data_IF_788861944727
#
_entry.id   IF_788861944727
#
_cell.length_a   1.000
_cell.length_b   1.000
_cell.length_c   1.000
_cell.angle_alpha   90.00
_cell.angle_beta   90.00
_cell.angle_gamma   90.00
#
_symmetry.space_group_name_H-M   'P 1'
#
loop_
_entity.id
_entity.type
_entity.pdbx_description
1 polymer ?
#
# COMPACT_ATOMS: atom_id res chain seq x y z
N UNK A 1 13.94 -2.69 -13.16
CA UNK A 1 12.87 -2.19 -14.08
C UNK A 1 11.53 -3.34 -13.25
N UNK A 2 10.03 -2.98 -13.80
CA UNK A 2 9.10 -3.97 -13.45
C UNK A 2 9.32 -5.08 -14.04
N UNK A 3 8.94 -6.15 -14.12
CA UNK A 3 8.72 -7.60 -14.25
C UNK A 3 10.62 -7.83 -14.58
N UNK A 4 11.19 -7.40 -14.06
CA UNK A 4 13.09 -7.90 -14.28
C UNK A 4 13.52 -9.15 -13.89
N UNK A 5 12.31 -9.82 -12.53
CA UNK A 5 12.99 -10.73 -11.75
C UNK A 5 13.85 -10.71 -10.54
N UNK A 6 13.33 -8.95 -9.84
CA UNK A 6 14.32 -8.90 -8.90
C UNK A 6 14.23 -10.06 -7.77
N UNK A 7 12.76 -10.09 -7.41
CA UNK A 7 12.85 -11.08 -6.04
C UNK A 7 13.25 -12.55 -6.85
N UNK A 8 13.49 -13.05 -7.63
CA UNK A 8 14.01 -14.34 -8.49
C UNK A 8 15.89 -14.35 -7.96
N UNK A 9 16.81 -12.84 -8.61
CA UNK A 9 17.73 -12.42 -8.43
C UNK A 9 18.14 -12.49 -7.12
N UNK A 10 17.22 -12.03 -6.08
CA UNK A 10 17.35 -11.58 -4.85
C UNK A 10 17.00 -13.40 -3.58
N UNK A 11 16.30 -13.78 -4.42
CA UNK A 11 16.30 -15.68 -3.86
C UNK A 11 17.25 -16.05 -4.13
N UNK A 12 17.66 -15.89 -5.35
CA UNK A 12 18.80 -16.75 -5.67
C UNK A 12 20.55 -16.27 -4.74
N UNK A 13 20.64 -15.46 -4.65
CA UNK A 13 21.38 -15.00 -4.23
C UNK A 13 21.66 -15.14 -2.48
N UNK A 14 20.51 -14.78 -2.21
CA UNK A 14 20.30 -15.75 -0.83
C UNK A 14 20.69 -17.40 -0.63
N UNK A 15 19.98 -18.19 -1.50
CA UNK A 15 20.76 -19.28 -1.69
C UNK A 15 22.20 -19.87 -1.91
N UNK A 16 22.90 -19.24 -2.71
CA UNK A 16 24.07 -18.80 -2.51
C UNK A 16 24.85 -18.79 -1.73
N UNK A 17 24.18 -17.77 -0.83
CA UNK A 17 24.63 -17.38 0.43
C UNK A 17 24.76 -18.46 1.76
N UNK A 18 23.51 -19.53 1.74
CA UNK A 18 23.29 -20.72 2.29
C UNK A 18 24.23 -21.87 1.88
N UNK A 19 24.64 -22.24 0.73
CA UNK A 19 25.21 -23.45 -0.33
C UNK A 19 26.45 -23.32 0.39
N UNK A 20 26.87 -21.77 0.35
CA UNK A 20 28.82 -21.60 0.47
C UNK A 20 28.95 -21.37 2.32
N UNK A 21 27.31 -22.24 3.23
CA UNK A 21 27.73 -22.02 4.58
C UNK A 21 27.32 -20.97 5.61
N UNK A 22 27.00 -20.17 5.04
CA UNK A 22 26.41 -19.24 5.86
C UNK A 22 25.28 -19.78 7.06
N UNK A 23 25.21 -19.22 7.71
CA UNK A 23 24.40 -20.00 8.87
C UNK A 23 23.37 -18.95 8.83
N UNK A 24 22.20 -19.62 8.18
CA UNK A 24 20.45 -19.00 8.25
C UNK A 24 20.04 -17.83 9.33
N UNK A 25 20.48 -18.13 10.11
CA UNK A 25 19.99 -17.21 11.77
C UNK A 25 20.96 -15.99 11.50
N UNK A 26 21.71 -15.47 11.20
CA UNK A 26 22.93 -14.70 10.44
C UNK A 26 22.05 -13.40 9.35
N UNK A 27 21.17 -14.72 8.41
CA UNK A 27 20.52 -13.79 7.81
C UNK A 27 19.28 -13.41 8.26
N UNK A 28 18.72 -11.83 7.45
CA UNK A 28 17.43 -11.32 7.61
C UNK A 28 16.78 -10.82 6.41
N UNK A 29 15.51 -11.36 6.01
CA UNK A 29 14.87 -10.74 4.86
C UNK A 29 13.92 -9.83 5.42
N UNK A 30 13.55 -9.01 4.60
CA UNK A 30 12.55 -7.76 5.33
C UNK A 30 12.34 -7.43 3.11
N UNK A 31 10.72 -7.16 3.89
CA UNK A 31 9.08 -7.19 3.24
C UNK A 31 8.73 -6.51 3.47
N UNK A 32 7.77 -5.43 2.27
CA UNK A 32 6.84 -4.34 2.87
C UNK A 32 5.63 -4.60 3.32
N UNK A 33 5.19 -5.99 2.59
CA UNK A 33 4.11 -6.43 3.32
C UNK A 33 3.76 -8.17 3.23
N UNK A 34 2.52 -8.66 4.69
CA UNK A 34 2.61 -9.82 5.00
C UNK A 34 2.80 -10.85 3.78
N UNK A 35 1.74 -10.55 2.90
CA UNK A 35 1.41 -11.27 2.29
C UNK A 35 2.94 -11.71 0.94
N UNK A 36 3.70 -10.27 0.58
CA UNK A 36 4.91 -10.80 -0.01
C UNK A 36 6.17 -11.85 1.11
N UNK A 37 5.84 -11.41 2.26
CA UNK A 37 6.63 -12.43 3.75
C UNK A 37 6.27 -14.05 3.49
N UNK A 38 4.81 -13.89 3.27
CA UNK A 38 4.17 -15.41 2.77
C UNK A 38 4.79 -16.19 1.44
N UNK A 39 4.36 -15.11 0.58
CA UNK A 39 5.12 -15.45 -0.86
C UNK A 39 6.67 -15.90 -0.73
N UNK A 40 7.47 -15.26 -0.25
CA UNK A 40 9.23 -15.34 0.10
C UNK A 40 9.24 -16.83 0.50
N UNK A 41 8.46 -16.98 1.82
CA UNK A 41 8.06 -18.11 2.54
C UNK A 41 8.28 -19.52 1.79
N UNK A 42 7.25 -19.51 0.94
CA UNK A 42 7.37 -20.32 -0.53
C UNK A 42 8.22 -20.71 -0.90
N UNK A 43 9.35 -19.74 -0.96
CA UNK A 43 10.22 -20.10 -2.01
C UNK A 43 11.43 -19.90 -1.79
N UNK A 44 11.50 -19.74 -0.58
CA UNK A 44 13.04 -19.76 0.37
C UNK A 44 13.14 -21.02 1.00
N UNK A 45 13.85 -21.67 1.54
CA UNK A 45 14.30 -23.08 2.51
C UNK A 45 13.80 -22.44 4.05
N UNK A 46 12.60 -22.52 4.42
CA UNK A 46 13.19 -23.01 5.92
C UNK A 46 13.49 -22.33 7.18
N UNK A 47 15.15 -21.57 7.14
CA UNK A 47 15.72 -21.56 8.21
C UNK A 47 15.45 -19.78 8.29
N UNK A 48 15.56 -19.34 7.29
CA UNK A 48 15.71 -18.15 6.97
C UNK A 48 14.86 -16.96 7.44
N UNK A 49 14.99 -15.81 8.61
CA UNK A 49 13.98 -15.17 9.28
C UNK A 49 13.35 -14.21 8.02
N UNK A 50 12.54 -13.98 7.86
CA UNK A 50 11.89 -13.31 6.86
C UNK A 50 10.53 -12.74 7.62
N UNK A 51 10.56 -11.04 7.30
CA UNK A 51 9.43 -10.49 8.04
C UNK A 51 8.88 -9.11 7.53
N UNK A 52 8.41 -8.02 7.85
CA UNK A 52 8.06 -7.16 8.14
C UNK A 52 9.11 -6.33 8.80
N UNK A 53 9.03 -4.80 8.20
CA UNK A 53 9.65 -3.90 9.22
C UNK A 53 9.42 -4.08 10.62
N UNK A 54 7.90 -3.69 10.70
CA UNK A 54 6.97 -3.58 11.46
C UNK A 54 7.33 -4.36 12.91
N UNK A 55 6.88 -5.73 12.08
CA UNK A 55 6.83 -7.31 13.39
C UNK A 55 8.40 -7.05 13.44
N UNK A 56 9.36 -6.83 13.06
CA UNK A 56 10.86 -7.17 13.30
C UNK A 56 10.90 -5.94 14.71
N UNK A 57 10.86 -4.32 14.08
CA UNK A 57 10.70 -3.69 15.14
C UNK A 57 9.60 -3.88 16.47
N UNK A 58 8.50 -4.61 16.44
CA UNK A 58 7.46 -5.10 17.57
C UNK A 58 8.46 -6.32 18.63
N UNK A 59 9.09 -7.16 17.65
CA UNK A 59 9.92 -8.34 18.23
C UNK A 59 11.22 -7.50 19.52
N UNK A 60 11.69 -6.43 18.77
CA UNK A 60 12.89 -5.64 19.44
C UNK A 60 12.74 -5.18 20.47
N UNK A 61 11.63 -4.31 20.40
CA UNK A 61 10.95 -3.61 21.60
C UNK A 61 10.48 -4.92 22.68
N UNK A 62 9.76 -5.82 22.46
CA UNK A 62 9.43 -7.14 23.05
C UNK A 62 10.67 -7.55 23.97
N UNK A 63 12.16 -7.57 23.53
CA UNK A 63 12.75 -8.28 23.68
C UNK A 63 13.56 -7.31 24.93
N UNK A 64 13.44 -5.86 24.11
CA UNK A 64 14.32 -5.10 25.30
C UNK A 64 13.38 -4.68 26.67
N UNK A 65 11.99 -5.49 26.83
CA UNK A 65 10.98 -5.17 27.99
C UNK A 65 10.22 -3.77 27.40
N UNK A 66 10.38 -3.52 26.77
CA UNK A 66 9.85 -1.94 26.13
C UNK A 66 8.33 -2.29 25.46
N UNK A 67 7.79 -3.31 25.66
CA UNK A 67 6.51 -3.84 24.84
C UNK A 67 5.51 -2.38 25.29
N UNK A 68 4.31 -1.93 24.37
CA UNK A 68 2.99 -1.75 24.93
C UNK A 68 2.13 -2.14 23.65
N UNK A 69 1.07 -2.19 23.73
CA UNK A 69 -0.11 -2.57 23.11
C UNK A 69 0.15 -1.99 21.92
N UNK A 70 -0.30 -2.51 20.75
CA UNK A 70 -0.45 -1.49 19.41
C UNK A 70 -1.84 -0.88 19.12
N UNK A 71 -2.00 0.30 18.83
CA UNK A 71 -3.31 0.24 18.58
C UNK A 71 -3.54 1.31 17.41
N UNK A 72 -5.05 0.80 16.41
CA UNK A 72 -5.52 1.38 15.38
C UNK A 72 -6.28 2.83 15.43
N UNK A 73 -6.65 3.13 14.68
CA UNK A 73 -7.40 4.61 14.69
C UNK A 73 -9.17 4.14 14.87
N UNK A 74 -9.07 2.86 14.72
CA UNK A 74 -10.66 2.52 14.76
C UNK A 74 -10.68 2.06 16.39
N UNK A 75 -9.40 1.92 17.41
CA UNK A 75 -9.23 1.61 19.02
C UNK A 75 -9.65 3.42 19.75
N UNK A 76 -9.09 4.13 18.80
CA UNK A 76 -9.27 5.56 19.22
C UNK A 76 -10.83 6.43 18.56
N UNK A 77 -11.17 5.70 17.52
CA UNK A 77 -12.88 6.21 17.46
C UNK A 77 -13.69 5.57 18.60
N UNK A 78 -13.37 4.27 19.14
CA UNK A 78 -14.03 3.49 20.13
C UNK A 78 -13.87 4.39 21.36
N UNK A 79 -12.48 4.54 21.60
CA UNK A 79 -12.10 5.19 23.00
C UNK A 79 -12.56 6.66 23.09
N UNK A 80 -12.88 7.31 22.33
CA UNK A 80 -13.20 8.73 22.02
C UNK A 80 -14.93 8.72 22.10
N UNK A 81 -15.52 8.41 21.75
CA UNK A 81 -16.82 7.74 21.57
C UNK A 81 -17.29 7.45 22.99
N UNK A 82 -16.66 6.44 23.86
CA UNK A 82 -16.91 6.22 24.93
C UNK A 82 -16.70 7.00 26.25
N UNK A 83 -15.10 7.76 25.97
CA UNK A 83 -14.90 8.75 27.00
C UNK A 83 -14.87 10.16 26.75
N UNK A 84 -15.26 10.63 25.12
CA UNK A 84 -15.55 12.41 25.39
C UNK A 84 -17.21 12.46 25.28
N UNK A 85 -17.92 11.47 25.28
CA UNK A 85 -19.29 11.66 24.99
C UNK A 85 -19.91 12.95 26.15
N UNK A 86 -20.95 14.13 26.15
CA UNK A 86 -21.19 15.24 26.48
C UNK A 86 -22.38 14.58 27.29
N UNK A 87 -22.48 14.82 28.54
CA UNK A 87 -23.79 14.86 29.00
C UNK A 87 -24.61 15.65 28.70
N UNK A 88 -25.97 15.06 28.93
CA UNK A 88 -27.37 15.78 28.65
C UNK A 88 -27.36 17.02 29.00
N UNK A 89 -26.39 17.80 30.04
CA UNK A 89 -26.21 18.81 30.64
C UNK A 89 -25.53 19.71 29.68
N UNK A 90 -24.76 19.27 28.95
CA UNK A 90 -23.81 20.16 28.21
C UNK A 90 -24.68 21.23 27.25
N UNK A 91 -24.21 22.01 26.88
CA UNK A 91 -25.20 23.20 25.80
C UNK A 91 -24.84 22.49 24.60
N UNK A 92 -26.05 22.65 23.55
CA UNK A 92 -25.94 21.67 22.07
C UNK A 92 -25.06 21.90 21.58
N UNK A 93 -24.33 23.19 21.87
CA UNK A 93 -22.98 23.29 20.49
C UNK A 93 -22.03 22.10 20.88
N UNK A 94 -21.83 22.33 21.98
CA UNK A 94 -21.30 20.82 22.50
C UNK A 94 -21.15 19.47 21.67
N UNK A 95 -22.52 18.91 21.99
CA UNK A 95 -23.23 17.74 21.87
C UNK A 95 -22.91 17.65 20.02
N UNK A 96 -23.77 18.94 19.49
CA UNK A 96 -23.32 19.02 17.94
C UNK A 96 -22.09 18.73 17.41
N UNK A 97 -20.50 19.30 18.36
CA UNK A 97 -19.30 19.08 17.70
C UNK A 97 -19.03 17.61 18.27
N UNK A 98 -19.42 17.27 19.03
CA UNK A 98 -19.21 15.89 19.32
C UNK A 98 -19.94 14.76 18.25
N UNK A 99 -21.16 14.74 18.12
CA UNK A 99 -21.58 13.57 17.01
C UNK A 99 -21.02 14.39 15.49
N UNK A 100 -20.43 15.30 15.30
CA UNK A 100 -20.12 15.83 14.08
C UNK A 100 -18.22 15.47 13.93
N UNK A 101 -17.96 15.38 14.95
CA UNK A 101 -16.34 14.84 14.66
C UNK A 101 -16.43 13.30 14.98
N UNK A 102 -16.87 12.58 15.47
CA UNK A 102 -17.51 11.04 15.13
C UNK A 102 -17.60 10.90 14.00
N UNK A 103 -18.72 11.46 13.11
CA UNK A 103 -18.94 11.55 11.79
C UNK A 103 -17.84 11.40 10.88
N UNK A 104 -16.91 12.67 11.36
CA UNK A 104 -16.46 12.64 10.45
C UNK A 104 -14.45 11.99 10.40
N UNK A 105 -14.72 11.04 11.65
CA UNK A 105 -13.75 9.82 11.74
C UNK A 105 -14.34 8.31 11.31
N UNK A 106 -15.84 8.34 11.29
CA UNK A 106 -15.89 7.33 10.40
C UNK A 106 -16.29 7.81 8.60
N UNK A 107 -16.25 8.88 8.05
CA UNK A 107 -15.97 9.26 7.05
C UNK A 107 -14.45 9.28 5.83
N UNK A 108 -13.64 10.13 7.21
CA UNK A 108 -12.63 10.52 6.80
C UNK A 108 -11.01 9.65 7.88
N UNK A 109 -11.81 8.49 8.30
CA UNK A 109 -10.81 7.91 9.10
C UNK A 109 -9.14 7.72 8.59
N UNK A 110 -9.33 7.14 7.61
CA UNK A 110 -7.82 6.57 7.00
C UNK A 110 -7.00 8.12 6.79
N UNK A 111 -7.79 9.43 6.12
CA UNK A 111 -6.94 10.63 5.95
C UNK A 111 -6.59 11.07 7.17
N UNK A 112 -7.72 11.08 8.51
CA UNK A 112 -7.16 11.61 9.57
C UNK A 112 -6.02 10.82 10.35
N UNK A 113 -6.40 9.42 10.35
CA UNK A 113 -4.81 8.72 10.49
C UNK A 113 -3.52 8.73 10.00
N UNK A 114 -3.79 8.81 8.80
CA UNK A 114 -2.10 9.13 7.69
C UNK A 114 -1.93 10.55 8.43
N UNK A 115 -2.30 11.42 8.52
CA UNK A 115 -2.07 13.12 8.98
C UNK A 115 -1.19 12.64 10.40
N UNK A 116 -2.15 11.71 11.29
CA UNK A 116 -1.43 11.99 12.54
C UNK A 116 0.07 10.99 11.99
N UNK A 117 0.08 10.22 11.62
CA UNK A 117 1.69 9.66 11.57
C UNK A 117 2.74 9.95 10.55
N UNK A 118 1.67 10.86 9.59
CA UNK A 118 2.73 11.95 8.98
C UNK A 118 3.48 13.13 9.87
N UNK A 119 2.22 13.58 10.84
CA UNK A 119 2.95 14.61 11.44
C UNK A 119 4.11 14.06 12.58
N UNK A 120 3.84 13.20 13.01
CA UNK A 120 4.58 12.36 14.17
C UNK A 120 6.06 12.24 13.47
N UNK A 121 5.92 11.39 12.37
CA UNK A 121 7.30 11.51 11.23
C UNK A 121 7.89 12.81 11.14
N UNK A 122 7.53 13.40 10.61
CA UNK A 122 8.09 14.92 10.16
C UNK A 122 8.11 15.70 11.44
N UNK A 123 7.62 16.01 12.68
CA UNK A 123 8.02 16.53 13.69
C UNK A 123 9.02 15.60 14.52
N UNK A 124 9.71 14.39 14.06
CA UNK A 124 10.93 13.56 15.19
C UNK A 124 11.60 13.87 13.39
N UNK A 125 11.47 14.46 12.55
CA UNK A 125 12.87 14.29 11.48
C UNK A 125 13.52 15.76 11.64
N UNK A 126 12.22 16.95 12.82
CA UNK A 126 12.69 17.99 12.99
C UNK A 126 11.98 18.79 12.11
N UNK A 127 11.02 18.38 11.12
CA UNK A 127 10.32 19.08 10.48
C UNK A 127 9.63 20.09 11.25
N UNK A 128 8.85 21.07 10.72
CA UNK A 128 7.94 22.14 11.38
C UNK A 128 6.45 21.74 10.47
N UNK A 129 5.70 20.83 11.32
CA UNK A 129 4.14 21.31 10.11
C UNK A 129 2.95 21.53 10.65
N UNK A 130 1.77 21.99 10.32
CA UNK A 130 0.90 22.08 11.23
C UNK A 130 0.50 20.91 12.20
N UNK A 131 -0.08 21.47 13.23
CA UNK A 131 -0.40 20.20 13.73
C UNK A 131 -2.23 20.22 13.38
N UNK A 132 -1.98 18.42 13.22
CA UNK A 132 -3.61 17.92 12.77
C UNK A 132 -4.60 18.09 13.42
N UNK A 133 -6.02 18.58 12.86
CA UNK A 133 -6.93 18.61 13.31
C UNK A 133 -6.95 17.32 14.79
N UNK A 134 -8.09 17.55 16.00
CA UNK A 134 -7.90 15.92 16.77
C UNK A 134 -6.73 15.32 17.10
N UNK A 135 -5.79 15.76 16.93
CA UNK A 135 -4.20 14.79 17.17
C UNK A 135 -3.96 14.97 18.44
N UNK A 136 -4.52 15.89 19.31
CA UNK A 136 -4.75 15.96 20.73
C UNK A 136 -5.78 15.32 21.98
N UNK A 137 -6.97 14.70 21.23
CA UNK A 137 -7.74 13.77 21.65
C UNK A 137 -6.69 12.39 21.14
N UNK A 138 -6.02 11.95 20.17
CA UNK A 138 -5.56 11.43 20.08
C UNK A 138 -4.35 11.13 20.94
N UNK A 139 -3.48 12.03 21.17
CA UNK A 139 -2.30 11.61 22.20
C UNK A 139 -3.11 11.80 23.69
N UNK A 140 -3.89 12.09 23.82
CA UNK A 140 -4.54 11.88 25.51
C UNK A 140 -5.12 10.34 25.41
N UNK A 141 -5.79 9.76 24.04
CA UNK A 141 -6.11 8.07 23.94
C UNK A 141 -4.95 7.47 23.94
N UNK A 142 -3.85 7.62 23.51
CA UNK A 142 -2.20 6.87 23.49
C UNK A 142 -2.22 6.94 25.26
N UNK A 143 -2.24 8.00 25.60
CA UNK A 143 -1.25 7.77 27.33
C UNK A 143 -2.23 7.54 28.18
N UNK A 144 -3.82 7.63 28.05
CA UNK A 144 -4.80 6.89 28.70
C UNK A 144 -4.75 5.21 28.74
N UNK A 145 -4.44 4.47 27.76
CA UNK A 145 -4.62 3.17 27.56
C UNK A 145 -2.71 2.58 27.63
N UNK A 146 -2.23 4.11 27.67
CA UNK A 146 -0.63 3.13 28.08
C UNK A 146 0.23 2.49 26.45
N UNK A 147 -0.79 2.42 25.48
CA UNK A 147 -0.35 2.16 24.05
C UNK A 147 0.15 2.98 23.09
N UNK A 148 0.74 2.63 22.09
CA UNK A 148 1.76 3.03 21.24
C UNK A 148 0.58 3.21 19.23
N UNK A 149 0.50 3.58 18.77
CA UNK A 149 0.69 3.54 17.39
C UNK A 149 1.94 2.72 16.26
N UNK A 150 1.99 1.99 15.19
CA UNK A 150 3.28 2.04 13.91
C UNK A 150 4.23 3.30 14.32
N UNK A 151 3.53 4.55 13.95
CA UNK A 151 5.15 5.52 13.96
C UNK A 151 5.71 5.43 15.20
N UNK A 152 5.19 5.52 16.58
CA UNK A 152 5.46 5.17 17.75
C UNK A 152 6.71 4.46 18.15
N UNK A 153 6.29 2.96 17.37
CA UNK A 153 7.32 1.90 17.46
C UNK A 153 8.44 1.99 16.45
N UNK A 154 8.50 2.69 15.53
CA UNK A 154 9.48 3.13 14.75
C UNK A 154 9.87 4.09 15.54
N UNK A 155 9.64 5.20 15.87
CA UNK A 155 10.41 6.26 16.99
C UNK A 155 11.15 5.38 17.83
N UNK A 156 10.63 5.13 19.07
CA UNK A 156 10.97 4.06 20.03
C UNK A 156 11.84 3.05 19.95
N UNK A 157 11.98 2.61 18.43
CA UNK A 157 13.09 1.77 17.75
C UNK A 157 14.11 2.36 17.68
N UNK A 158 14.00 3.18 16.99
CA UNK A 158 15.28 4.40 16.25
C UNK A 158 16.11 4.56 17.51
N UNK A 159 14.83 5.82 18.82
CA UNK A 159 15.51 6.27 19.85
C UNK A 159 16.37 5.13 20.42
N UNK A 160 15.58 3.87 20.62
CA UNK A 160 16.98 2.28 21.52
C UNK A 160 18.13 2.27 20.66
N UNK A 161 18.06 1.85 19.18
CA UNK A 161 19.25 1.56 18.41
C UNK A 161 20.73 2.70 18.64
N UNK A 162 20.10 4.22 19.10
CA UNK A 162 20.94 5.25 19.28
C UNK A 162 21.52 5.34 20.76
N UNK A 163 21.01 4.27 21.85
CA UNK A 163 20.64 5.03 23.27
C UNK A 163 21.97 4.06 23.61
N UNK A 164 23.02 4.52 24.26
CA UNK A 164 24.50 3.41 24.24
C UNK A 164 23.90 2.37 24.84
N UNK A 165 22.86 2.16 25.59
CA UNK A 165 22.92 1.08 26.54
C UNK A 165 22.06 0.14 25.70
N UNK A 166 21.72 -0.06 24.61
CA UNK A 166 20.90 -0.86 23.66
C UNK A 166 21.61 -0.74 22.53
N UNK A 167 22.51 0.12 21.90
CA UNK A 167 23.22 0.03 20.99
C UNK A 167 23.55 -1.37 20.42
N UNK A 168 24.30 -1.68 21.68
CA UNK A 168 24.78 -3.43 21.66
C UNK A 168 24.35 -4.33 21.44
N UNK A 169 22.82 -4.20 21.51
CA UNK A 169 21.56 -5.33 20.87
C UNK A 169 21.81 -5.05 19.31
N UNK A 170 21.90 -4.11 18.99
CA UNK A 170 21.38 -3.79 17.64
C UNK A 170 22.43 -4.59 16.83
N UNK A 171 23.87 -4.18 17.53
CA UNK A 171 25.27 -4.09 16.69
C UNK A 171 25.34 -5.59 16.10
N UNK A 172 25.09 -6.13 15.29
CA UNK A 172 25.43 -7.35 14.78
C UNK A 172 24.94 -8.53 14.77
N UNK A 173 23.55 -7.54 15.06
CA UNK A 173 22.45 -8.92 15.22
C UNK A 173 22.56 -9.88 14.17
N UNK A 174 22.34 -9.52 12.79
CA UNK A 174 22.58 -9.76 11.76
C UNK A 174 24.15 -9.91 10.72
N UNK A 175 24.51 -10.61 9.79
CA UNK A 175 25.28 -10.87 8.95
C UNK A 175 25.01 -9.95 7.60
N UNK A 176 23.49 -10.72 7.37
CA UNK A 176 23.16 -10.26 6.06
C UNK A 176 22.06 -9.87 5.98
N UNK A 177 21.74 -8.36 5.31
CA UNK A 177 20.01 -8.10 5.55
C UNK A 177 20.28 -8.02 4.07
N UNK A 178 18.80 -8.08 3.70
CA UNK A 178 18.03 -8.22 2.63
C UNK A 178 17.02 -7.39 2.92
N UNK A 179 16.18 -6.60 1.85
CA UNK A 179 15.54 -5.26 1.55
C UNK A 179 14.88 -5.70 0.86
N UNK A 180 13.88 -6.14 -0.18
CA UNK A 180 12.53 -5.83 -1.09
C UNK A 180 11.79 -4.45 -0.67
N UNK A 181 11.63 -3.81 -2.39
CA UNK A 181 10.75 -3.03 -2.25
C UNK A 181 11.07 -1.79 -1.82
N UNK A 182 12.55 -1.49 -1.58
CA UNK A 182 13.36 -0.58 -0.47
C UNK A 182 12.71 0.57 -0.66
N UNK A 183 11.63 0.95 -1.97
CA UNK A 183 11.59 2.47 -2.46
C UNK A 183 10.68 2.89 -1.83
N UNK A 184 9.33 1.57 -1.00
CA UNK A 184 8.72 1.58 -0.14
C UNK A 184 8.70 2.01 1.51
N UNK A 185 10.38 2.17 1.14
CA UNK A 185 10.46 2.35 2.83
C UNK A 185 10.97 3.82 3.06
N UNK A 186 10.37 3.43 4.65
CA UNK A 186 10.21 5.41 4.88
C UNK A 186 12.16 5.26 5.44
N UNK A 187 12.48 6.64 5.88
CA UNK A 187 14.06 7.00 6.14
C UNK A 187 13.88 6.34 7.53
N UNK A 188 13.38 6.70 8.31
CA UNK A 188 13.02 6.27 9.46
C UNK A 188 13.44 4.54 10.21
N UNK A 189 12.75 4.37 9.02
CA UNK A 189 12.72 2.68 9.08
C UNK A 189 14.51 2.15 8.55
N UNK A 190 14.51 2.65 7.16
CA UNK A 190 16.38 2.92 7.00
C UNK A 190 17.52 3.01 8.19
N UNK A 191 16.82 3.77 8.58
CA UNK A 191 17.65 4.24 9.95
C UNK A 191 18.11 3.18 10.88
N UNK A 192 16.69 2.40 11.45
CA UNK A 192 16.51 1.29 12.19
C UNK A 192 17.38 0.09 11.82
N UNK A 193 17.16 -0.03 10.45
CA UNK A 193 18.06 -1.49 9.21
C UNK A 193 19.41 -1.21 9.57
N UNK A 194 19.99 -0.03 9.07
CA UNK A 194 21.18 0.35 9.38
C UNK A 194 22.24 0.62 10.66
N UNK A 195 20.83 0.55 11.91
CA UNK A 195 21.62 0.57 12.74
C UNK A 195 22.22 -1.04 13.37
N UNK A 196 21.57 -2.14 12.25
CA UNK A 196 21.99 -3.13 12.83
C UNK A 196 23.31 -3.63 12.35
N UNK A 197 24.16 -2.82 12.10
CA UNK A 197 25.42 -2.59 11.47
C UNK A 197 25.85 -3.97 10.83
N UNK A 198 25.13 -4.57 10.21
CA UNK A 198 25.43 -5.73 9.30
C UNK A 198 26.84 -5.64 8.13
N UNK A 199 27.44 -6.99 8.03
CA UNK A 199 28.38 -7.18 6.98
C UNK A 199 27.78 -6.46 5.59
N UNK A 200 26.86 -7.11 5.07
CA UNK A 200 26.33 -6.76 4.10
C UNK A 200 24.93 -6.43 4.04
N UNK A 201 24.11 -5.80 3.03
CA UNK A 201 23.08 -5.59 2.61
C UNK A 201 22.64 -5.18 1.48
N UNK A 202 21.64 -6.24 1.05
CA UNK A 202 20.89 -6.78 -0.35
C UNK A 202 20.09 -5.35 -0.48
N UNK A 203 19.87 -4.68 -1.35
CA UNK A 203 18.85 -3.74 -1.08
C UNK A 203 17.85 -3.73 -2.73
N UNK A 204 16.75 -3.93 -2.75
CA UNK A 204 16.66 -4.13 -3.90
C UNK A 204 15.02 -3.38 -4.37
N UNK A 205 14.60 -2.79 -5.49
CA UNK A 205 13.66 -2.47 -5.50
C UNK A 205 13.89 -1.30 -6.99
N UNK A 206 12.40 -0.32 -6.98
CA UNK A 206 12.25 0.06 -8.39
C UNK A 206 11.61 1.70 -7.98
N UNK A 207 12.82 2.64 -8.45
CA UNK A 207 12.53 4.29 -8.01
C UNK A 207 10.67 4.54 -8.51
N UNK A 208 11.12 3.98 -9.67
CA UNK A 208 9.37 4.39 -10.57
C UNK A 208 8.43 3.72 -10.19
N UNK A 209 8.48 2.85 -9.00
CA UNK A 209 7.19 2.26 -8.63
C UNK A 209 7.32 2.58 -6.94
N UNK A 210 7.66 4.02 -6.90
CA UNK A 210 7.78 4.49 -5.21
C UNK A 210 6.17 5.42 -5.43
N UNK A 211 5.59 4.94 -4.77
CA UNK A 211 3.91 5.32 -4.71
C UNK A 211 3.26 5.43 -3.41
N UNK A 212 4.37 5.49 -2.18
CA UNK A 212 4.02 5.90 -0.89
C UNK A 212 4.88 6.94 -0.32
N UNK A 213 4.75 7.91 -0.83
CA UNK A 213 5.34 9.16 -0.85
C UNK A 213 4.63 9.54 0.78
N UNK A 214 3.66 9.89 0.58
CA UNK A 214 2.59 9.77 1.63
C UNK A 214 2.71 9.71 3.25
N UNK A 215 3.65 8.24 3.08
CA UNK A 215 3.72 7.75 4.27
C UNK A 215 5.29 7.57 4.87
N UNK A 216 5.77 8.60 3.96
CA UNK A 216 7.69 8.97 4.75
C UNK A 216 8.44 8.21 3.64
N UNK A 217 8.17 7.35 2.76
CA UNK A 217 8.89 6.81 1.72
C UNK A 217 9.75 7.47 1.01
N UNK A 218 11.36 7.78 0.70
CA UNK A 218 11.62 8.85 0.21
C UNK A 218 13.26 8.32 -0.31
N UNK A 219 13.15 7.66 -1.95
CA UNK A 219 14.45 7.10 -2.42
C UNK A 219 15.60 7.91 -2.19
N UNK A 220 15.20 9.05 -2.31
CA UNK A 220 16.74 9.91 -2.68
C UNK A 220 17.51 10.15 -1.16
N UNK A 221 16.36 10.64 0.18
CA UNK A 221 17.19 10.44 0.84
C UNK A 221 17.76 8.90 1.69
N UNK A 222 17.06 7.88 0.88
CA UNK A 222 17.53 6.95 1.64
C UNK A 222 18.91 6.35 0.94
N UNK A 223 18.96 6.91 -0.89
CA UNK A 223 20.18 6.23 -1.26
C UNK A 223 21.63 7.22 -0.56
N UNK A 224 21.02 8.65 -0.24
CA UNK A 224 22.08 9.76 0.52
C UNK A 224 22.82 8.80 1.79
N UNK A 225 21.64 8.24 2.50
CA UNK A 225 22.30 7.28 3.63
C UNK A 225 22.46 6.50 3.22
N UNK A 226 22.97 5.52 2.56
CA UNK A 226 23.49 4.06 1.91
C UNK A 226 24.86 4.31 1.75
N UNK A 227 25.34 5.62 0.94
CA UNK A 227 26.13 5.76 0.67
C UNK A 227 26.95 6.38 1.58
N UNK A 228 26.29 6.93 2.41
CA UNK A 228 27.31 7.68 3.65
C UNK A 228 27.57 6.89 4.36
N UNK A 229 27.13 6.06 4.89
CA UNK A 229 27.54 4.46 5.69
C UNK A 229 27.83 3.44 5.26
N UNK A 230 28.07 2.80 3.68
CA UNK A 230 28.39 2.03 3.08
C UNK A 230 29.05 2.31 1.57
N UNK A 231 30.06 1.34 1.40
CA UNK A 231 30.45 1.21 0.17
C UNK A 231 29.28 0.45 -0.84
N UNK A 232 28.71 1.80 -1.52
CA UNK A 232 27.66 1.04 -3.00
C UNK A 232 27.81 0.57 -4.30
N UNK A 233 27.64 -0.74 -4.46
CA UNK A 233 27.59 -1.00 -5.62
C UNK A 233 26.41 -1.17 -6.47
N UNK A 234 26.24 -0.53 -7.21
CA UNK A 234 24.66 -0.57 -8.02
C UNK A 234 24.66 -1.48 -9.07
N UNK A 235 23.52 -2.64 -9.22
CA UNK A 235 23.31 -3.06 -10.86
C UNK A 235 21.88 -2.86 -10.95
N UNK A 236 22.18 -2.77 -12.31
CA UNK A 236 20.85 -2.19 -12.65
C UNK A 236 20.51 -4.22 -13.36
N UNK A 237 18.78 -4.38 -13.37
CA UNK A 237 18.27 -5.25 -14.05
C UNK A 237 17.23 -4.45 -15.30
N UNK A 238 17.42 -4.82 -16.24
CA UNK A 238 16.90 -4.13 -17.86
C UNK A 238 15.46 -5.08 -18.09
N UNK A 239 15.84 -6.52 -18.23
CA UNK A 239 15.11 -7.48 -19.29
C UNK A 239 13.93 -7.76 -18.68
N UNK A 240 12.74 -7.59 -19.36
CA UNK A 240 11.34 -7.99 -18.65
C UNK A 240 11.05 -8.79 -18.84
N UNK A 241 10.48 -9.94 -18.25
CA UNK A 241 10.08 -11.04 -18.43
C UNK A 241 8.37 -11.39 -18.55
N UNK A 242 7.66 -10.59 -17.54
CA UNK A 242 6.36 -10.09 -17.49
C UNK A 242 5.35 -10.34 -18.65
N UNK A 243 5.55 -9.01 -19.14
CA UNK A 243 5.00 -8.34 -19.89
C UNK A 243 5.24 -8.52 -21.28
N UNK A 244 4.11 -8.60 -22.30
CA UNK A 244 4.47 -8.21 -24.06
C UNK A 244 4.94 -7.28 -24.68
N UNK A 245 5.37 -7.56 -25.26
CA UNK A 245 6.51 -6.31 -26.19
C UNK A 245 6.41 -4.71 -25.84
N UNK A 246 4.65 -4.64 -26.60
CA UNK A 246 4.06 -3.09 -26.55
C UNK A 246 3.60 -2.53 -25.14
N UNK A 247 3.04 -3.66 -23.93
CA UNK A 247 3.25 -3.09 -22.68
C UNK A 247 4.30 -2.54 -22.26
N UNK A 248 5.61 -3.27 -22.15
CA UNK A 248 6.75 -2.84 -21.98
C UNK A 248 7.27 -1.35 -22.58
N UNK A 249 7.31 -1.71 -23.82
CA UNK A 249 7.50 -0.06 -24.82
C UNK A 249 6.63 1.18 -24.22
N UNK A 250 4.88 0.73 -23.89
CA UNK A 250 4.19 1.60 -23.25
C UNK A 250 5.12 2.43 -22.11
N UNK A 251 5.19 1.05 -21.02
CA UNK A 251 5.96 1.21 -19.69
C UNK A 251 6.66 2.23 -19.26
N UNK A 252 8.16 2.24 -20.81
CA UNK A 252 8.90 2.64 -20.85
C UNK A 252 9.10 4.22 -20.93
N UNK A 253 7.97 4.68 -21.51
CA UNK A 253 7.69 6.22 -21.60
C UNK A 253 7.67 7.03 -20.25
N UNK A 254 7.65 6.06 -19.20
CA UNK A 254 7.15 6.59 -18.20
C UNK A 254 8.45 6.30 -16.96
N UNK A 255 8.99 5.74 -17.83
CA UNK A 255 10.31 5.13 -16.61
C UNK A 255 11.73 5.47 -16.68
N UNK A 256 12.50 6.04 -15.83
CA UNK A 256 13.57 6.48 -15.79
C UNK A 256 14.89 5.49 -16.37
N UNK A 257 14.49 4.11 -16.69
CA UNK A 257 15.27 3.22 -17.22
C UNK A 257 14.27 2.36 -18.09
N UNK A 258 15.05 2.19 -19.19
CA UNK A 258 14.51 1.55 -20.24
C UNK A 258 14.68 0.00 -19.98
N UNK A 259 13.40 -0.51 -20.04
CA UNK A 259 13.44 -2.13 -19.86
C UNK A 259 13.23 -2.90 -21.54
N UNK A 260 13.99 -3.90 -21.46
CA UNK A 260 13.97 -4.30 -22.28
C UNK A 260 13.09 -5.53 -22.59
N UNK A 261 11.89 -5.85 -23.68
CA UNK A 261 11.55 -7.04 -23.73
C UNK A 261 11.86 -8.48 -23.70
N UNK A 262 11.95 -9.62 -23.04
CA UNK A 262 12.05 -10.61 -23.44
C UNK A 262 10.74 -11.87 -24.33
N UNK A 263 9.23 -11.20 -23.50
CA UNK A 263 8.45 -11.75 -24.15
C UNK A 263 8.46 -11.29 -26.20
N UNK A 264 8.73 -12.52 -26.90
CA UNK A 264 8.28 -12.28 -28.22
C UNK A 264 6.77 -12.25 -28.97
N UNK A 265 5.86 -12.02 -28.14
CA UNK A 265 4.42 -11.65 -27.91
C UNK A 265 4.61 -10.45 -28.02
N UNK A 266 3.81 -9.98 -29.02
CA UNK A 266 3.23 -8.71 -28.94
C UNK A 266 2.82 -8.01 -27.81
N UNK A 267 1.52 -8.05 -27.82
CA UNK A 267 0.82 -7.72 -26.72
C UNK A 267 -0.45 -7.03 -27.52
N UNK A 268 -0.77 -6.30 -26.60
CA UNK A 268 -1.84 -5.14 -27.39
C UNK A 268 -1.83 -3.86 -25.99
N UNK A 269 -1.72 -2.96 -26.99
CA UNK A 269 -2.10 -1.58 -25.91
C UNK A 269 -2.94 -0.74 -26.74
N UNK A 270 -4.53 -0.50 -26.49
CA UNK A 270 -4.97 0.92 -26.66
C UNK A 270 -5.01 1.95 -26.49
N UNK A 271 -4.14 2.55 -27.92
CA UNK A 271 -3.67 4.26 -27.78
C UNK A 271 -4.98 5.11 -27.28
N UNK A 272 -6.24 4.52 -27.55
CA UNK A 272 -7.37 5.51 -27.53
C UNK A 272 -8.30 5.39 -26.24
N UNK A 273 -8.72 6.11 -25.40
CA UNK A 273 -9.38 5.71 -24.24
C UNK A 273 -11.02 5.06 -24.92
N UNK A 274 -11.08 4.04 -24.20
CA UNK A 274 -12.52 3.31 -24.11
C UNK A 274 -13.83 3.93 -23.77
N UNK A 275 -14.55 3.69 -23.96
CA UNK A 275 -15.79 4.06 -22.84
C UNK A 275 -16.70 3.35 -22.40
N UNK A 276 -17.35 3.82 -21.58
CA UNK A 276 -18.01 2.75 -20.41
C UNK A 276 -18.54 1.84 -20.92
N UNK A 277 -19.55 1.93 -21.86
CA UNK A 277 -20.05 0.79 -22.72
C UNK A 277 -19.09 -0.42 -23.23
N UNK A 278 -17.95 -0.16 -23.42
CA UNK A 278 -16.88 -1.08 -24.12
C UNK A 278 -16.21 -1.37 -22.75
N UNK A 279 -16.02 -0.97 -22.01
CA UNK A 279 -15.93 -1.35 -20.19
C UNK A 279 -16.96 -2.43 -20.29
N UNK A 280 -18.00 -2.15 -20.14
CA UNK A 280 -18.92 -3.24 -19.15
C UNK A 280 -19.16 -4.31 -20.14
N UNK A 281 -18.45 -4.10 -21.60
CA UNK A 281 -18.66 -5.15 -22.81
C UNK A 281 -17.63 -6.02 -22.56
N UNK A 282 -16.66 -5.24 -22.08
CA UNK A 282 -15.37 -6.12 -21.61
C UNK A 282 -15.44 -6.92 -20.43
N UNK A 283 -16.36 -6.59 -19.43
CA UNK A 283 -16.21 -7.42 -18.27
C UNK A 283 -17.69 -8.78 -18.47
N UNK A 284 -18.41 -8.27 -19.32
CA UNK A 284 -19.31 -9.40 -19.90
C UNK A 284 -18.70 -10.39 -21.02
N UNK A 285 -17.74 -10.56 -21.41
CA UNK A 285 -17.18 -11.19 -22.22
C UNK A 285 -16.31 -12.63 -21.97
N UNK A 286 -16.21 -12.81 -20.82
CA UNK A 286 -16.18 -14.23 -20.27
C UNK A 286 -14.29 -14.59 -20.27
N UNK A 287 -13.31 -13.15 -20.19
CA UNK A 287 -12.11 -13.09 -20.63
C UNK A 287 -12.06 -12.27 -18.88
N UNK A 288 -10.79 -12.83 -18.37
CA UNK A 288 -10.14 -12.18 -17.16
C UNK A 288 -9.88 -10.37 -17.54
N UNK A 289 -10.16 -10.06 -16.59
CA UNK A 289 -10.11 -8.64 -16.35
C UNK A 289 -9.72 -7.56 -15.44
N UNK A 290 -8.31 -6.97 -15.41
CA UNK A 290 -8.38 -6.11 -14.00
C UNK A 290 -9.23 -4.80 -14.16
N UNK A 291 -9.67 -3.81 -13.81
CA UNK A 291 -9.78 -2.55 -13.75
C UNK A 291 -9.30 -1.92 -12.59
N UNK A 292 -8.28 -0.77 -12.82
CA UNK A 292 -7.18 -0.01 -11.83
C UNK A 292 -7.71 1.03 -11.95
N UNK A 293 -8.06 1.63 -11.01
CA UNK A 293 -8.39 3.04 -10.29
C UNK A 293 -7.57 3.64 -9.34
N UNK A 294 -7.70 4.88 -10.01
CA UNK A 294 -6.84 5.53 -9.10
C UNK A 294 -7.53 5.94 -7.54
N UNK A 295 -8.98 6.52 -7.21
CA UNK A 295 -9.78 6.48 -6.30
C UNK A 295 -11.17 5.26 -5.96
N UNK A 296 -10.84 5.56 -4.51
CA UNK A 296 -12.24 4.48 -4.48
C UNK A 296 -13.33 4.78 -4.64
N UNK A 297 -13.31 6.12 -5.26
CA UNK A 297 -14.79 6.89 -5.11
C UNK A 297 -15.02 5.93 -6.80
N UNK A 298 -14.27 5.89 -7.54
CA UNK A 298 -14.63 5.96 -8.88
C UNK A 298 -14.26 4.19 -9.16
N UNK A 299 -13.70 3.29 -7.70
CA UNK A 299 -14.03 1.95 -7.68
C UNK A 299 -15.17 1.59 -6.94
N UNK A 300 -16.09 2.25 -6.44
CA UNK A 300 -17.31 2.09 -5.75
C UNK A 300 -18.44 2.09 -6.52
N UNK A 301 -18.48 3.44 -7.63
CA UNK A 301 -19.23 3.68 -8.74
C UNK A 301 -19.64 2.64 -10.16
N UNK A 302 -18.16 2.15 -10.56
CA UNK A 302 -17.88 0.93 -10.84
C UNK A 302 -18.52 -0.53 -10.34
N UNK A 303 -18.31 -0.52 -9.23
CA UNK A 303 -18.98 -2.03 -8.49
C UNK A 303 -20.51 -1.43 -8.61
N UNK A 304 -21.15 -0.11 -7.99
CA UNK A 304 -22.16 -0.37 -8.29
C UNK A 304 -23.07 -0.39 -9.25
N UNK A 305 -22.67 -0.22 -10.66
CA UNK A 305 -23.01 -0.26 -12.16
C UNK A 305 -22.90 -1.77 -12.52
N UNK A 306 -21.79 -2.55 -11.97
CA UNK A 306 -21.65 -4.25 -11.92
C UNK A 306 -22.93 -4.69 -11.26
N UNK A 307 -23.54 -4.35 -9.76
CA UNK A 307 -24.08 -4.92 -9.48
C UNK A 307 -25.07 -4.59 -10.01
N UNK A 308 -25.61 -3.40 -10.74
CA UNK A 308 -26.94 -3.22 -11.11
C UNK A 308 -27.19 -3.60 -12.54
N UNK A 309 -26.28 -3.95 -13.18
CA UNK A 309 -26.18 -4.77 -14.48
C UNK A 309 -26.32 -5.98 -14.19
N UNK A 310 -25.80 -7.06 -13.03
CA UNK A 310 -25.46 -8.03 -12.89
C UNK A 310 -24.11 -8.77 -13.92
N UNK A 311 -23.59 -7.46 -14.05
CA UNK A 311 -21.99 -8.20 -14.40
C UNK A 311 -21.16 -8.96 -13.85
N UNK A 312 -20.70 -10.15 -14.05
CA UNK A 312 -19.16 -10.33 -12.80
C UNK A 312 -18.28 -9.23 -12.42
N UNK A 313 -18.08 -10.12 -11.21
CA UNK A 313 -16.97 -9.41 -10.62
C UNK A 313 -16.53 -9.81 -8.72
N UNK A 314 -15.61 -10.67 -9.02
CA UNK A 314 -14.92 -11.41 -7.99
C UNK A 314 -15.03 -10.65 -6.89
N UNK A 315 -14.89 -9.95 -6.67
CA UNK A 315 -14.39 -9.18 -5.14
C UNK A 315 -15.06 -7.39 -5.06
N UNK A 316 -15.42 -7.06 -4.09
CA UNK A 316 -15.83 -5.62 -4.29
C UNK A 316 -14.12 -5.34 -3.16
N UNK A 317 -14.33 -4.16 -3.11
CA UNK A 317 -13.48 -3.76 -2.75
C UNK A 317 -13.29 -3.36 -0.82
N UNK A 318 -14.53 -3.27 -0.37
CA UNK A 318 -14.47 -3.60 1.05
C UNK A 318 -14.70 -4.81 1.48
N UNK A 319 -14.84 -6.00 0.97
CA UNK A 319 -14.75 -7.41 1.21
C UNK A 319 -13.51 -8.36 0.65
N UNK A 320 -12.80 -8.63 1.41
CA UNK A 320 -11.66 -9.44 1.32
C UNK A 320 -11.79 -11.22 0.87
N UNK A 321 -10.65 -11.44 0.02
CA UNK A 321 -11.01 -12.74 -0.83
C UNK A 321 -11.16 -13.65 0.59
N UNK A 322 -10.85 -13.73 2.02
CA UNK A 322 -11.09 -14.41 3.45
C UNK A 322 -12.52 -14.24 3.91
N UNK A 323 -13.47 -12.65 3.62
CA UNK A 323 -14.36 -12.19 3.90
C UNK A 323 -15.91 -13.01 2.67
N UNK A 324 -14.90 -13.05 1.26
CA UNK A 324 -15.86 -13.73 0.30
C UNK A 324 -16.13 -15.40 0.90
N UNK A 325 -15.35 -15.83 0.94
CA UNK A 325 -14.86 -17.32 1.14
C UNK A 325 -15.86 -17.76 2.59
N UNK A 326 -15.67 -16.52 3.52
CA UNK A 326 -16.53 -17.23 5.22
C UNK A 326 -17.99 -17.14 4.43
N UNK A 327 -18.46 -15.93 4.15
CA UNK A 327 -19.65 -15.50 2.87
C UNK A 327 -20.19 -16.86 2.62
N UNK A 328 -19.85 -17.54 1.75
CA UNK A 328 -19.92 -18.48 0.80
C UNK A 328 -20.22 -19.72 1.58
N UNK A 329 -19.32 -20.02 2.90
CA UNK A 329 -19.28 -21.05 3.55
C UNK A 329 -21.07 -20.95 4.77
N UNK A 330 -20.77 -19.65 4.29
CA UNK A 330 -22.17 -19.32 5.61
C UNK A 330 -21.74 -19.25 7.24
N UNK A 331 -20.30 -18.52 7.00
CA UNK A 331 -19.53 -18.67 8.30
C UNK A 331 -19.69 -16.45 8.45
N UNK A 332 -21.25 -16.08 8.88
CA UNK A 332 -21.10 -14.45 9.24
C UNK A 332 -20.75 -14.30 10.15
N UNK A 333 -19.36 -13.92 10.71
CA UNK A 333 -18.65 -12.90 11.92
C UNK A 333 -19.46 -11.40 11.98
N UNK A 334 -19.64 -10.96 12.91
CA UNK A 334 -19.56 -9.81 13.12
C UNK A 334 -19.73 -8.90 12.44
N UNK A 335 -17.77 -8.73 12.65
CA UNK A 335 -16.81 -8.04 11.43
C UNK A 335 -17.40 -8.11 10.07
N UNK A 336 -17.95 -9.57 9.15
CA UNK A 336 -18.56 -9.72 8.04
C UNK A 336 -19.44 -9.00 7.98
N UNK A 337 -20.55 -8.86 9.31
CA UNK A 337 -21.93 -8.60 9.31
C UNK A 337 -22.21 -6.81 9.00
N UNK A 338 -20.87 -6.33 9.98
CA UNK A 338 -20.70 -4.81 9.88
C UNK A 338 -20.33 -4.59 8.34
N UNK A 339 -19.52 -4.61 7.88
CA UNK A 339 -18.61 -5.05 6.68
C UNK A 339 -19.76 -5.07 5.32
N UNK A 340 -20.76 -5.65 5.65
CA UNK A 340 -21.98 -5.91 4.43
C UNK A 340 -23.10 -4.43 4.41
N UNK A 341 -23.44 -4.54 5.88
CA UNK A 341 -24.37 -3.33 6.64
C UNK A 341 -23.59 -1.96 5.88
N UNK A 342 -22.46 -1.80 5.94
CA UNK A 342 -21.32 -0.56 5.72
C UNK A 342 -21.35 -0.10 3.92
N UNK A 343 -21.39 -1.85 2.93
CA UNK A 343 -21.41 -1.36 1.85
C UNK A 343 -22.91 -1.42 1.31
N UNK A 344 -24.08 -1.67 2.04
CA UNK A 344 -25.32 -2.39 1.45
C UNK A 344 -26.01 -0.90 1.07
N UNK A 345 -25.84 0.42 1.63
CA UNK A 345 -26.38 1.04 1.25
C UNK A 345 -26.03 1.59 -0.55
N UNK A 346 -24.90 1.01 -0.91
CA UNK A 346 -24.35 1.74 -2.13
C UNK A 346 -24.93 0.67 -3.16
N UNK A 347 -24.89 -0.35 -3.01
CA UNK A 347 -25.40 -1.74 -3.93
C UNK A 347 -26.85 -2.19 -3.59
N UNK A 348 -27.55 -1.67 -2.83
CA UNK A 348 -29.20 -2.10 -2.81
C UNK A 348 -29.34 -2.03 -1.20
N UNK A 349 -31.37 -2.15 -1.15
CA UNK A 349 -31.16 -2.21 0.16
C UNK A 349 -31.08 -3.43 0.76
N UNK A 350 -31.23 -4.45 -0.04
CA UNK A 350 -31.46 -5.83 0.33
C UNK A 350 -30.40 -6.73 -0.09
N UNK A 351 -30.06 -7.32 1.65
CA UNK A 351 -28.95 -8.23 1.90
C UNK A 351 -28.46 -9.53 0.89
N UNK A 352 -29.62 -10.25 0.64
CA UNK A 352 -30.06 -11.22 -0.12
C UNK A 352 -29.51 -11.69 -1.34
N UNK A 353 -30.31 -10.06 -2.07
CA UNK A 353 -29.58 -10.00 -3.81
C UNK A 353 -28.17 -9.79 -3.59
N UNK A 354 -27.60 -8.92 -2.50
CA UNK A 354 -26.04 -8.43 -2.63
C UNK A 354 -25.56 -10.05 -2.20
N UNK A 355 -25.89 -11.20 -1.48
CA UNK A 355 -25.08 -12.49 -1.29
C UNK A 355 -25.35 -13.24 -2.07
N UNK A 356 -26.44 -13.32 -3.09
CA UNK A 356 -26.79 -13.77 -4.11
C UNK A 356 -25.59 -13.86 -5.14
N UNK A 357 -25.32 -12.66 -5.29
CA UNK A 357 -24.66 -11.55 -6.64
C UNK A 357 -23.32 -12.16 -5.77
N UNK A 358 -22.85 -12.18 -5.01
CA UNK A 358 -21.35 -12.75 -4.44
C UNK A 358 -21.29 -14.40 -4.61
N UNK A 359 -22.24 -14.73 -4.19
CA UNK A 359 -21.59 -16.28 -4.72
C UNK A 359 -22.28 -16.65 -6.15
N UNK A 360 -22.94 -16.11 -7.04
CA UNK A 360 -23.26 -16.33 -8.48
C UNK A 360 -21.28 -15.58 -9.01
N UNK A 361 -20.93 -14.70 -8.29
CA UNK A 361 -19.35 -14.44 -8.70
C UNK A 361 -18.06 -15.01 -8.14
N UNK A 362 -18.03 -15.82 -7.36
CA UNK A 362 -17.19 -16.31 -6.91
C UNK A 362 -15.86 -16.96 -7.24
N UNK A 363 -16.17 -17.49 -8.88
CA UNK A 363 -15.07 -17.99 -9.94
C UNK A 363 -15.09 -16.83 -10.92
N UNK A 364 -15.78 -15.75 -10.82
CA UNK A 364 -15.38 -14.52 -11.83
C UNK A 364 -13.62 -13.95 -11.83
N UNK A 365 -13.44 -14.11 -13.06
CA UNK A 365 -11.94 -13.47 -13.36
C UNK A 365 -12.06 -11.57 -13.50
N UNK A 366 -13.01 -11.66 -13.09
CA UNK A 366 -13.17 -9.80 -13.11
C UNK A 366 -12.50 -9.33 -12.17
N UNK A 367 -11.96 -8.18 -11.84
CA UNK A 367 -11.37 -7.64 -10.90
C UNK A 367 -11.43 -5.78 -10.68
N UNK A 368 -11.80 -5.37 -9.83
CA UNK A 368 -11.83 -3.79 -9.34
C UNK A 368 -11.09 -3.33 -8.56
N UNK A 369 -9.93 -2.62 -8.71
CA UNK A 369 -9.21 -2.17 -7.17
C UNK A 369 -8.15 -1.44 -8.16
N UNK A 370 -7.71 -0.59 -6.57
CA UNK A 370 -7.02 0.51 -6.63
C UNK A 370 -5.56 0.25 -7.05
N UNK A 371 -5.19 1.13 -7.96
CA UNK A 371 -3.87 1.21 -8.63
C UNK A 371 -2.62 1.01 -7.48
N UNK A 372 -2.72 1.24 -6.16
CA UNK A 372 -1.72 1.38 -5.03
C UNK A 372 -2.03 -0.46 -4.36
N UNK A 373 -3.33 -0.96 -4.57
CA UNK A 373 -3.39 -2.28 -4.27
C UNK A 373 -2.97 -3.34 -5.24
N UNK A 374 -2.72 -2.81 -6.47
CA UNK A 374 -2.59 -3.69 -7.27
C UNK A 374 -0.76 -4.05 -7.28
N UNK A 375 -0.39 -3.07 -6.65
CA UNK A 375 1.11 -3.15 -6.57
C UNK A 375 1.43 -4.49 -6.18
N UNK A 376 2.90 -4.99 -6.55
CA UNK A 376 3.21 -6.77 -6.60
C UNK A 376 2.61 -7.93 -7.25
N UNK A 377 1.45 -7.35 -8.13
CA UNK A 377 0.32 -8.28 -8.87
C UNK A 377 0.43 -7.71 -10.33
N UNK A 378 0.43 -8.93 -10.97
CA UNK A 378 0.25 -9.12 -12.39
C UNK A 378 -1.09 -9.65 -12.73
N UNK A 379 -1.20 -9.25 -14.15
CA UNK A 379 -3.00 -9.49 -15.08
C UNK A 379 -2.82 -9.92 -16.29
N UNK A 380 -3.77 -10.46 -16.58
CA UNK A 380 -3.93 -10.85 -18.45
C UNK A 380 -4.02 -9.22 -18.83
N UNK A 381 -5.44 -8.99 -18.75
CA UNK A 381 -5.92 -7.79 -19.49
C UNK A 381 -6.01 -6.70 -18.16
N UNK A 382 -6.15 -5.29 -18.32
CA UNK A 382 -5.97 -4.26 -17.69
C UNK A 382 -6.42 -3.34 -18.43
N UNK A 383 -7.55 -2.56 -17.32
CA UNK A 383 -8.64 -1.37 -17.86
C UNK A 383 -7.58 -0.38 -16.87
N UNK A 384 -6.91 1.05 -17.51
CA UNK A 384 -6.44 2.23 -16.28
C UNK A 384 -7.32 2.76 -16.18
N UNK A 385 -7.91 3.41 -15.42
CA UNK A 385 -8.96 4.56 -14.90
C UNK A 385 -8.59 5.50 -14.42
N UNK A 386 -8.52 6.56 -14.82
CA UNK A 386 -8.00 7.80 -14.46
C UNK A 386 -6.74 7.98 -13.92
N UNK A 387 -6.37 7.50 -15.03
CA UNK A 387 -4.31 7.54 -14.31
C UNK A 387 -4.32 8.69 -14.23
N UNK A 388 -3.23 9.41 -13.42
CA UNK A 388 -3.16 10.34 -13.07
C UNK A 388 -1.53 10.63 -13.79
N UNK A 389 -1.39 10.38 -15.20
CA UNK A 389 -1.17 11.01 -15.92
C UNK A 389 -0.74 12.68 -15.94
N UNK A 390 -0.22 13.23 -15.47
CA UNK A 390 -0.10 14.86 -15.31
C UNK A 390 0.07 15.29 -17.05
N UNK A 391 0.69 14.95 -17.79
CA UNK A 391 0.35 15.07 -19.00
C UNK A 391 -1.55 15.07 -19.52
N UNK A 392 -1.47 14.04 -19.84
CA UNK A 392 -3.16 13.66 -19.97
C UNK A 392 -4.12 14.82 -18.97
N UNK A 393 -4.04 14.55 -17.94
CA UNK A 393 -4.89 15.57 -17.00
C UNK A 393 -4.71 16.94 -17.45
N UNK A 394 -3.69 17.26 -18.17
CA UNK A 394 -3.44 18.81 -18.45
C UNK A 394 -3.86 18.95 -19.81
N UNK A 395 -4.37 17.99 -20.52
CA UNK A 395 -5.18 18.01 -22.10
C UNK A 395 -5.79 18.05 -21.83
N UNK A 396 -7.07 17.55 -20.80
CA UNK A 396 -8.16 17.43 -21.00
C UNK A 396 -9.28 18.23 -19.76
N UNK A 397 -8.64 19.38 -19.11
CA UNK A 397 -9.00 20.25 -18.26
C UNK A 397 -9.65 19.04 -17.21
N UNK A 398 -9.11 17.91 -16.52
CA UNK A 398 -9.97 17.57 -15.27
C UNK A 398 -9.06 17.63 -14.13
N UNK A 399 -8.21 18.39 -14.13
CA UNK A 399 -7.22 18.76 -12.89
C UNK A 399 -7.51 19.80 -11.76
N UNK A 400 -9.04 20.36 -11.96
CA UNK A 400 -9.27 21.53 -11.61
C UNK A 400 -10.11 20.87 -10.19
N UNK A 401 -10.62 19.50 -9.88
CA UNK A 401 -11.17 19.01 -8.70
C UNK A 401 -10.57 18.13 -7.90
N UNK A 402 -9.43 17.42 -8.04
CA UNK A 402 -9.10 16.34 -7.33
C UNK A 402 -7.56 16.88 -6.76
N UNK A 403 -7.07 17.96 -7.23
CA UNK A 403 -5.64 18.44 -6.48
C UNK A 403 -6.07 18.68 -5.04
N UNK A 404 -7.25 19.32 -4.57
CA UNK A 404 -7.87 19.70 -3.59
C UNK A 404 -7.79 18.86 -2.01
N UNK A 405 -8.22 17.37 -2.46
CA UNK A 405 -8.13 16.19 -1.71
C UNK A 405 -6.73 15.63 -1.56
N UNK A 406 -5.66 15.98 -1.89
CA UNK A 406 -4.46 15.58 -2.06
C UNK A 406 -2.99 16.80 -1.30
N UNK A 407 -3.45 18.08 -1.17
CA UNK A 407 -2.72 18.91 -1.28
C UNK A 407 -2.00 19.26 -0.05
N UNK A 408 -1.62 17.48 0.76
CA UNK A 408 -0.73 18.04 1.67
C UNK A 408 0.61 18.28 1.55
N UNK A 409 1.27 18.18 0.25
CA UNK A 409 2.73 18.35 0.06
C UNK A 409 2.87 19.63 -0.67
N UNK A 410 3.56 20.69 -0.22
CA UNK A 410 4.05 21.87 -0.70
C UNK A 410 5.15 22.03 -1.74
N UNK A 411 5.11 21.04 -2.81
CA UNK A 411 6.41 20.99 -3.35
C UNK A 411 5.82 20.04 -5.16
N UNK A 412 5.52 21.13 -5.88
CA UNK A 412 4.46 20.58 -7.18
C UNK A 412 5.60 19.42 -7.76
N UNK A 413 6.68 19.37 -7.52
CA UNK A 413 7.58 18.73 -8.00
C UNK A 413 7.70 17.25 -7.83
N UNK A 414 7.53 16.70 -6.17
CA UNK A 414 6.59 15.80 -5.67
C UNK A 414 5.72 14.83 -6.37
N UNK A 415 4.72 15.55 -6.27
CA UNK A 415 3.30 15.78 -6.57
C UNK A 415 2.99 14.64 -8.41
N UNK A 416 3.72 15.65 -9.02
CA UNK A 416 4.02 15.09 -10.34
C UNK A 416 4.83 13.54 -10.08
N UNK A 417 5.79 13.35 -9.75
CA UNK A 417 6.71 12.32 -9.64
C UNK A 417 6.06 11.25 -9.10
N UNK A 418 4.97 11.61 -8.10
CA UNK A 418 4.15 10.72 -7.74
C UNK A 418 3.10 10.28 -8.38
N UNK A 419 2.37 11.03 -9.12
CA UNK A 419 1.25 10.68 -9.88
C UNK A 419 2.17 9.94 -10.98
N UNK A 420 3.41 10.23 -11.48
CA UNK A 420 3.73 9.36 -12.67
C UNK A 420 4.11 8.04 -12.24
N UNK A 421 4.77 7.79 -11.29
CA UNK A 421 5.05 6.45 -10.44
C UNK A 421 3.75 5.80 -10.66
N UNK A 422 2.61 6.43 -10.16
CA UNK A 422 1.42 5.84 -9.82
C UNK A 422 1.13 5.15 -11.38
N UNK A 423 0.67 6.06 -12.15
CA UNK A 423 0.61 5.43 -13.97
C UNK A 423 1.86 4.15 -14.15
N UNK A 424 3.03 4.68 -13.65
CA UNK A 424 3.93 4.09 -14.13
C UNK A 424 3.33 2.11 -13.41
N UNK A 425 3.26 2.19 -12.17
CA UNK A 425 3.29 1.02 -11.68
C UNK A 425 1.30 0.28 -12.36
N UNK A 426 0.09 1.51 -12.61
CA UNK A 426 -0.86 0.41 -13.45
C UNK A 426 -0.38 0.21 -14.44
N UNK A 427 0.31 0.69 -15.48
CA UNK A 427 0.98 0.22 -16.99
C UNK A 427 1.36 -1.04 -17.18
N UNK A 428 2.15 -1.21 -16.07
CA UNK A 428 3.15 -2.48 -15.62
C UNK A 428 2.42 -3.78 -14.76
N UNK A 429 1.27 -3.72 -14.78
CA UNK A 429 1.13 -4.80 -14.58
C UNK A 429 -0.09 -5.41 -15.79
N UNK A 430 -0.74 -5.08 -16.75
CA UNK A 430 -0.90 -6.26 -17.70
C UNK A 430 0.10 -7.17 -18.01
N UNK A 431 0.00 -8.56 -18.66
CA UNK A 431 0.81 -8.88 -19.20
C UNK A 431 0.72 -8.83 -20.39
N UNK A 432 -0.65 -9.15 -21.09
CA UNK A 432 -1.03 -9.06 -22.52
C UNK A 432 -1.52 -7.92 -23.41
N UNK A 433 -2.86 -7.62 -22.63
CA UNK A 433 -3.62 -5.97 -23.10
C UNK A 433 -3.85 -5.27 -21.92
N UNK A 434 -3.22 -3.63 -22.84
CA UNK A 434 -3.93 -2.51 -21.73
C UNK A 434 -4.93 -1.84 -22.37
N UNK A 435 -5.60 -1.20 -21.90
CA UNK A 435 -6.77 -0.23 -22.23
C UNK A 435 -6.38 0.91 -21.23
N UNK A 436 -7.45 2.34 -21.78
CA UNK A 436 -6.71 3.72 -21.11
C UNK A 436 -8.41 3.92 -21.20
N UNK A 437 -8.91 4.53 -19.66
CA UNK A 437 -10.68 4.91 -19.96
C UNK A 437 -10.60 6.31 -19.26
N UNK A 438 -11.10 7.20 -19.78
CA UNK A 438 -11.38 8.17 -18.45
C UNK A 438 -13.14 8.08 -17.98
N UNK A 439 -12.95 8.49 -16.42
CA UNK A 439 -14.22 8.09 -15.97
C UNK A 439 -14.98 9.38 -15.30
N UNK A 440 -15.69 10.37 -16.20
CA UNK A 440 -16.10 11.88 -15.88
C UNK A 440 -17.47 11.82 -14.98
N UNK A 441 -18.01 10.55 -14.16
CA UNK A 441 -19.44 10.96 -13.19
C UNK A 441 -19.07 10.42 -12.12
N UNK A 442 -18.02 11.47 -11.66
CA UNK A 442 -17.73 11.10 -10.06
C UNK A 442 -17.14 12.33 -9.10
#
# INVERSE_FOLDING_TARGET
>A
TAGSGKTHSTVGRLNHLLENGVDPSRIIFFSFTNDAVNELRNRIDGQVKITTIHSFTSSVLGKLGKFKPIVTFYDFISWYRDNMKPSFKEPKSVREQYYGNLERFYEDGSSISSSFSSYKLQFYDGVKSPKPNFYEYYTAFLKATNSRDFSDMLIDTEKLSKDPNHKGFFNGMYDYIFIDEYQDTSTLQMKILLAINAKQYYIIGDKNQSIYGFSGANCSKIESLLKEKKTVVELTLTKNFRSHKKIVENANKYSSLEAIPESKNDGFVDDKFINKTKLFSMMGDGKPLTVLARTNKVIKDIEKRCFKKKLPLKYFNYLTKTDIDRITKGDMTDSIKKKIRDILPYYGKDVNQLLEFIESNKDSEVFITSIHKSKGREFPRCVVVNSSDPEMLLEHGSMTHDLDEYSFITNDGLLIEESRNVHYVAVTRPKEELYFMIYDDV
#
